data_IF_118400651598
#
_entry.id   IF_118400651598
#
_cell.length_a   1.000
_cell.length_b   1.000
_cell.length_c   1.000
_cell.angle_alpha   90.00
_cell.angle_beta   90.00
_cell.angle_gamma   90.00
#
_symmetry.space_group_name_H-M   'P 1'
#
loop_
_entity.id
_entity.type
_entity.pdbx_description
1 polymer ?
#
# COMPACT_ATOMS: atom_id res chain seq x y z
N UNK A 1 -0.54 30.20 3.15
CA UNK A 1 0.87 29.36 3.41
C UNK A 1 1.04 29.18 1.51
N UNK A 2 1.85 28.87 1.03
CA UNK A 2 2.12 28.23 -0.50
C UNK A 2 2.40 26.91 -0.22
N UNK A 3 1.62 26.71 -1.44
CA UNK A 3 1.30 24.74 -1.36
C UNK A 3 2.33 23.59 -1.42
N UNK A 4 3.21 22.80 -0.89
CA UNK A 4 4.77 22.26 -0.68
C UNK A 4 4.94 21.85 -1.82
N UNK A 5 6.12 21.73 -2.06
CA UNK A 5 6.66 21.08 -3.27
C UNK A 5 7.03 19.70 -2.70
N UNK A 6 7.17 18.91 -3.99
CA UNK A 6 6.88 17.54 -4.05
C UNK A 6 8.43 17.00 -2.93
N UNK A 7 9.44 17.99 -3.27
CA UNK A 7 10.99 17.33 -2.48
C UNK A 7 10.47 17.71 -1.04
N UNK A 8 9.56 17.66 -0.53
CA UNK A 8 9.48 17.68 1.31
C UNK A 8 9.27 16.04 1.73
N UNK A 9 9.07 15.52 0.65
CA UNK A 9 8.94 13.60 0.59
C UNK A 9 10.01 13.24 0.58
N UNK A 10 11.27 13.82 0.16
CA UNK A 10 12.69 13.30 0.15
C UNK A 10 13.14 13.91 1.68
N UNK A 11 13.33 12.54 2.01
CA UNK A 11 13.70 13.17 3.84
C UNK A 11 15.29 11.77 3.76
N UNK A 12 15.82 12.23 4.34
CA UNK A 12 17.07 11.88 4.86
C UNK A 12 17.32 10.30 5.93
N UNK A 13 17.72 9.62 5.61
CA UNK A 13 18.09 8.57 6.51
C UNK A 13 18.55 7.80 5.60
N UNK A 14 18.53 5.88 6.52
CA UNK A 14 19.35 4.94 5.51
C UNK A 14 18.89 4.30 4.35
N UNK A 15 18.56 4.97 3.32
CA UNK A 15 17.91 4.83 1.93
C UNK A 15 18.42 5.97 1.13
N UNK A 16 18.17 5.60 0.30
CA UNK A 16 18.53 6.52 -1.22
C UNK A 16 17.33 6.79 -1.96
N UNK A 17 17.15 7.97 -2.57
CA UNK A 17 16.00 8.35 -3.16
C UNK A 17 16.31 8.36 -4.71
N UNK A 18 15.49 7.81 -5.39
CA UNK A 18 15.75 7.34 -6.83
C UNK A 18 13.99 7.76 -8.02
N UNK A 19 14.44 8.29 -8.94
CA UNK A 19 13.37 8.67 -9.76
C UNK A 19 13.13 7.54 -11.38
N UNK A 20 12.39 6.85 -10.89
CA UNK A 20 11.94 5.98 -12.05
C UNK A 20 11.18 5.63 -12.88
N UNK A 21 11.25 6.15 -14.31
CA UNK A 21 10.08 5.52 -15.44
C UNK A 21 10.01 4.70 -15.62
N UNK A 22 8.43 4.23 -15.47
CA UNK A 22 7.51 3.11 -15.71
C UNK A 22 6.04 3.63 -16.14
N UNK A 23 5.49 2.92 -17.18
CA UNK A 23 4.22 3.30 -17.51
C UNK A 23 3.88 4.30 -17.46
N UNK A 24 4.55 5.16 -18.39
CA UNK A 24 4.68 6.56 -19.01
C UNK A 24 4.35 7.53 -17.53
N UNK A 25 5.33 7.70 -16.49
CA UNK A 25 5.26 8.54 -15.72
C UNK A 25 6.48 8.09 -15.07
N UNK A 26 6.86 9.41 -14.21
CA UNK A 26 8.39 9.36 -12.85
C UNK A 26 7.64 8.55 -11.85
N UNK A 27 8.20 7.79 -11.27
CA UNK A 27 8.00 7.45 -9.95
C UNK A 27 8.90 7.39 -8.69
N UNK A 28 8.76 8.35 -7.88
CA UNK A 28 9.85 8.43 -6.96
C UNK A 28 9.63 7.04 -5.70
N UNK A 29 10.87 6.60 -5.40
CA UNK A 29 11.12 5.25 -4.84
C UNK A 29 12.15 5.60 -3.88
N UNK A 30 12.23 5.04 -2.96
CA UNK A 30 13.12 5.17 -1.82
C UNK A 30 13.47 3.34 -1.79
N UNK A 31 14.88 3.32 -1.67
CA UNK A 31 15.63 2.19 -1.66
C UNK A 31 16.69 1.99 -0.28
N UNK A 32 16.33 1.10 0.40
CA UNK A 32 16.80 0.72 1.40
C UNK A 32 18.09 0.38 1.45
N UNK A 33 19.32 1.28 1.76
CA UNK A 33 21.07 0.74 1.55
C UNK A 33 21.11 -0.67 2.42
N UNK A 34 21.97 -1.10 1.44
CA UNK A 34 22.23 -2.89 1.73
C UNK A 34 23.13 -2.43 2.91
N UNK A 35 22.66 -3.85 4.06
CA UNK A 35 23.47 -4.08 5.09
C UNK A 35 24.33 -5.50 5.30
N UNK A 36 25.66 -5.31 5.76
CA UNK A 36 26.44 -6.55 5.81
C UNK A 36 27.22 -6.24 4.40
N UNK A 37 27.35 -8.04 4.04
CA UNK A 37 27.80 -8.28 2.63
C UNK A 37 27.19 -7.88 1.31
N UNK A 38 26.00 -7.95 2.02
CA UNK A 38 25.18 -7.59 0.57
C UNK A 38 25.46 -6.21 -0.15
N UNK A 39 26.29 -4.98 0.95
CA UNK A 39 26.77 -4.03 0.45
C UNK A 39 27.91 -4.20 -1.50
N UNK A 40 28.88 -5.42 -1.52
CA UNK A 40 29.34 -5.62 -2.72
C UNK A 40 28.48 -6.55 -3.81
N UNK A 41 27.24 -6.61 -3.76
CA UNK A 41 26.66 -7.79 -4.39
C UNK A 41 25.38 -6.51 -5.50
N UNK A 42 25.55 -6.41 -6.85
CA UNK A 42 24.40 -6.33 -7.70
C UNK A 42 22.97 -5.92 -7.00
N UNK A 43 22.36 -4.59 -6.79
CA UNK A 43 21.59 -4.44 -6.52
C UNK A 43 20.25 -5.44 -6.93
N UNK A 44 20.39 -6.17 -8.70
CA UNK A 44 19.30 -7.14 -9.12
C UNK A 44 20.21 -8.57 -8.69
N UNK A 45 20.95 -8.61 -7.89
CA UNK A 45 21.58 -9.75 -7.62
C UNK A 45 20.38 -10.28 -6.26
N UNK A 46 19.95 -9.73 -5.66
CA UNK A 46 19.30 -10.02 -4.20
C UNK A 46 17.67 -10.22 -5.17
N UNK A 47 16.48 -10.40 -4.36
CA UNK A 47 14.88 -10.80 -4.18
C UNK A 47 14.85 -9.19 -4.61
N UNK A 48 13.88 -8.67 -5.36
CA UNK A 48 13.06 -7.18 -5.32
C UNK A 48 12.09 -7.71 -4.03
N UNK A 49 11.98 -6.81 -2.87
CA UNK A 49 10.53 -6.32 -2.49
C UNK A 49 10.31 -5.43 -2.37
N UNK A 50 9.15 -5.14 -3.03
CA UNK A 50 8.48 -3.48 -3.66
C UNK A 50 7.11 -3.49 -1.98
N UNK A 51 6.92 -2.11 -2.13
CA UNK A 51 6.25 -1.85 -0.81
C UNK A 51 5.58 -0.96 -1.40
N UNK A 52 4.15 -1.28 -1.06
CA UNK A 52 3.25 -0.29 -1.41
C UNK A 52 2.38 0.55 -0.80
N UNK A 53 1.82 1.31 -0.63
CA UNK A 53 1.32 2.45 0.90
C UNK A 53 -0.62 2.58 0.35
N UNK A 54 -0.81 2.76 1.12
CA UNK A 54 -2.27 3.15 1.35
C UNK A 54 -2.77 4.84 1.11
N UNK A 55 -4.26 4.93 1.02
CA UNK A 55 -4.77 6.20 1.16
C UNK A 55 -4.12 7.19 1.99
N UNK A 56 -3.86 8.17 1.67
CA UNK A 56 -3.11 9.78 2.38
C UNK A 56 -2.05 9.19 2.65
N UNK A 57 -1.16 8.25 2.15
CA UNK A 57 0.33 8.22 2.32
C UNK A 57 0.78 8.49 1.71
N UNK A 58 2.38 8.40 1.61
CA UNK A 58 3.30 7.92 0.84
C UNK A 58 4.43 7.11 1.43
N UNK A 59 5.46 6.76 0.67
CA UNK A 59 6.62 5.37 1.36
C UNK A 59 7.34 5.72 2.69
N UNK A 60 6.71 6.95 3.05
CA UNK A 60 7.70 6.95 4.46
C UNK A 60 6.66 5.60 5.70
N UNK A 61 5.52 5.91 5.31
CA UNK A 61 4.89 4.78 6.11
C UNK A 61 5.45 3.11 6.09
N UNK A 62 6.22 2.77 5.59
CA UNK A 62 6.90 2.15 5.23
C UNK A 62 8.47 2.22 5.92
N UNK A 63 8.93 3.32 6.61
CA UNK A 63 10.45 3.08 6.94
C UNK A 63 10.80 2.71 7.98
N UNK A 64 9.91 1.88 8.78
CA UNK A 64 10.61 0.63 9.75
C UNK A 64 10.63 -0.62 8.67
N UNK A 65 10.40 -0.97 7.73
CA UNK A 65 10.50 -2.44 6.61
C UNK A 65 11.42 -2.10 5.74
N UNK A 66 12.01 -0.67 5.61
CA UNK A 66 12.92 -0.15 4.95
C UNK A 66 14.09 -0.49 5.62
N UNK A 67 13.62 -0.44 6.98
CA UNK A 67 15.06 -0.22 7.90
C UNK A 67 15.30 -1.67 8.74
N UNK A 68 14.04 -2.60 8.67
CA UNK A 68 13.74 -3.97 9.46
C UNK A 68 14.14 -5.13 8.44
N UNK A 69 14.39 -5.10 6.73
CA UNK A 69 13.99 -6.21 6.19
C UNK A 69 15.02 -6.56 5.33
N UNK A 70 16.15 -7.15 6.03
CA UNK A 70 17.72 -7.49 5.61
C UNK A 70 17.26 -9.00 4.07
N UNK A 71 18.71 -9.43 3.59
CA UNK A 71 18.60 -10.19 2.65
C UNK A 71 18.45 -10.16 1.22
N UNK A 72 17.12 -9.04 0.96
CA UNK A 72 16.49 -8.50 -0.46
C UNK A 72 16.91 -7.31 -0.73
N UNK A 73 16.51 -7.01 -1.98
CA UNK A 73 16.92 -5.27 -2.52
C UNK A 73 14.95 -4.18 -1.95
N UNK A 74 14.94 -3.91 -0.96
CA UNK A 74 13.54 -3.30 -0.44
C UNK A 74 13.60 -1.92 -1.24
N UNK A 75 12.59 -1.83 -1.67
CA UNK A 75 12.04 -0.39 -1.94
C UNK A 75 10.73 -0.55 -1.74
N UNK A 76 10.46 1.54 -1.19
CA UNK A 76 9.44 1.63 -1.26
C UNK A 76 8.26 2.47 -2.07
N UNK A 77 7.33 3.06 -2.52
CA UNK A 77 7.02 3.43 -3.68
C UNK A 77 6.27 4.37 -3.26
N UNK A 78 6.13 5.55 -3.89
CA UNK A 78 4.84 6.53 -4.33
C UNK A 78 4.29 6.40 -5.36
N UNK A 79 3.12 5.51 -5.08
CA UNK A 79 1.99 5.79 -5.91
C UNK A 79 1.88 6.77 -6.67
N UNK A 80 1.56 6.45 -8.23
CA UNK A 80 0.90 7.91 -9.02
C UNK A 80 -0.18 8.48 -8.24
N UNK A 81 0.23 9.98 -8.24
CA UNK A 81 -0.30 10.43 -7.70
C UNK A 81 -0.25 10.83 -6.19
N UNK A 82 0.86 10.67 -5.80
CA UNK A 82 1.51 10.75 -4.30
C UNK A 82 2.51 10.87 -3.87
N UNK A 83 3.36 11.76 -3.04
CA UNK A 83 4.39 12.00 -2.24
C UNK A 83 5.00 12.70 -3.50
N UNK A 84 6.82 11.81 -3.86
CA UNK A 84 6.90 12.73 -5.12
C UNK A 84 6.93 12.50 -6.67
N UNK A 85 5.76 10.99 -6.99
CA UNK A 85 5.72 10.46 -7.87
C UNK A 85 4.77 11.72 -8.87
N UNK A 86 4.90 11.56 -10.06
CA UNK A 86 4.32 12.28 -11.14
C UNK A 86 2.66 12.13 -10.51
N UNK A 87 1.69 12.90 -11.36
CA UNK A 87 0.39 13.23 -10.62
C UNK A 87 -0.35 13.57 -11.63
N UNK A 88 -0.34 12.47 -13.35
CA UNK A 88 -1.22 12.55 -13.91
C UNK A 88 -2.51 12.70 -14.00
N UNK A 89 -3.63 13.33 -15.02
CA UNK A 89 -5.21 13.80 -14.55
C UNK A 89 -6.06 12.46 -14.69
N UNK A 90 -5.33 11.28 -15.08
CA UNK A 90 -5.80 9.90 -15.01
C UNK A 90 -4.99 8.48 -14.88
N UNK A 91 -5.98 7.79 -14.90
CA UNK A 91 -5.00 6.35 -14.84
C UNK A 91 -5.01 5.89 -13.27
N UNK A 92 -6.12 5.79 -12.87
CA UNK A 92 -6.11 5.37 -11.46
C UNK A 92 -6.86 4.22 -11.31
N UNK A 93 -7.09 3.35 -12.53
CA UNK A 93 -7.62 2.07 -12.07
C UNK A 93 -7.02 0.78 -11.66
N UNK A 94 -7.34 0.11 -11.60
CA UNK A 94 -6.75 -0.86 -11.56
C UNK A 94 -5.77 -1.75 -12.62
N UNK A 95 -6.23 -1.85 -13.86
CA UNK A 95 -5.27 -2.28 -14.91
C UNK A 95 -4.43 -1.34 -14.74
N UNK A 96 -4.41 0.20 -14.49
CA UNK A 96 -3.29 0.93 -14.98
C UNK A 96 -2.62 0.72 -13.86
N UNK A 97 -2.97 0.73 -12.34
CA UNK A 97 -2.05 0.48 -11.52
C UNK A 97 -1.23 -0.87 -11.34
N UNK A 98 -1.77 -2.09 -11.82
CA UNK A 98 -1.22 -3.35 -11.93
C UNK A 98 -0.25 -3.28 -13.15
N UNK A 99 -0.39 -2.46 -14.46
CA UNK A 99 0.81 -1.68 -15.15
C UNK A 99 1.88 -1.26 -14.62
N UNK A 100 1.82 -0.21 -13.57
CA UNK A 100 2.93 0.68 -12.52
C UNK A 100 3.48 -0.55 -12.49
N UNK A 101 2.94 -1.06 -11.36
CA UNK A 101 3.69 -1.99 -10.75
C UNK A 101 4.75 -3.13 -11.31
N UNK A 102 3.93 -3.74 -12.50
CA UNK A 102 4.53 -4.35 -13.48
C UNK A 102 5.69 -4.04 -14.42
N UNK A 103 5.76 -2.39 -14.91
CA UNK A 103 6.66 -1.50 -15.06
C UNK A 103 7.68 -0.95 -13.99
N UNK A 104 7.79 -0.87 -12.97
CA UNK A 104 8.63 -0.62 -12.02
C UNK A 104 9.48 -2.04 -11.54
N UNK A 105 8.62 -3.11 -11.26
CA UNK A 105 10.27 -4.29 -11.54
C UNK A 105 10.66 -4.57 -12.54
N UNK A 106 10.50 -4.26 -13.93
CA UNK A 106 10.85 -4.52 -14.93
C UNK A 106 12.62 -3.13 -14.77
N UNK A 107 11.56 -1.78 -14.73
CA UNK A 107 12.75 -0.83 -14.84
C UNK A 107 13.64 -0.72 -13.45
N UNK A 108 13.47 -1.71 -12.74
CA UNK A 108 14.07 -1.99 -11.72
C UNK A 108 15.40 -2.75 -11.78
N UNK A 109 15.37 -3.70 -13.07
CA UNK A 109 16.18 -4.46 -13.48
C UNK A 109 15.50 -5.57 -13.17
N UNK A 110 14.54 -6.10 -12.61
CA UNK A 110 14.33 -7.07 -12.13
C UNK A 110 13.32 -8.24 -13.26
N UNK A 111 13.21 -9.63 -12.85
CA UNK A 111 12.15 -10.38 -13.77
C UNK A 111 10.72 -10.68 -12.85
N UNK A 112 10.94 -10.31 -11.91
CA UNK A 112 10.07 -11.06 -10.62
C UNK A 112 10.45 -9.91 -9.18
N UNK A 113 8.86 -9.54 -8.44
CA UNK A 113 9.18 -8.97 -7.16
C UNK A 113 8.30 -10.15 -6.05
N UNK A 114 8.39 -9.47 -5.10
CA UNK A 114 7.44 -10.00 -4.06
C UNK A 114 6.61 -8.32 -3.81
N UNK A 115 5.59 -8.34 -3.89
CA UNK A 115 4.62 -7.20 -3.49
C UNK A 115 3.89 -7.01 -1.96
N UNK A 116 4.73 -6.27 -1.40
CA UNK A 116 3.72 -5.95 0.06
C UNK A 116 2.79 -4.70 -0.31
N UNK A 117 1.79 -4.88 0.12
CA UNK A 117 0.71 -3.84 0.40
C UNK A 117 -0.04 -3.64 0.88
N UNK A 118 -0.31 -1.94 1.27
CA UNK A 118 -1.34 -2.40 2.69
C UNK A 118 -2.47 -1.12 1.80
N UNK A 119 -3.34 -1.56 2.28
CA UNK A 119 -4.77 -0.96 1.69
C UNK A 119 -4.82 -0.78 0.01
N UNK A 120 -5.37 0.44 -0.20
CA UNK A 120 -5.12 0.36 -1.87
C UNK A 120 -3.72 0.21 -2.40
N UNK A 121 -2.36 -0.13 -2.54
CA UNK A 121 -1.12 -0.46 -2.50
C UNK A 121 -1.67 -1.87 -2.77
N UNK A 122 -2.67 -2.98 -1.37
CA UNK A 122 -2.48 -3.56 -1.69
C UNK A 122 -3.51 -4.73 -2.34
N UNK A 123 -4.30 -3.46 -2.94
CA UNK A 123 -5.16 -3.66 -4.44
C UNK A 123 -4.29 -3.41 -5.59
N UNK A 124 -3.38 -3.12 -5.49
CA UNK A 124 -2.06 -3.00 -7.00
C UNK A 124 -0.93 -3.94 -6.49
N UNK A 125 -1.12 -5.00 -5.29
CA UNK A 125 -0.46 -5.94 -5.61
C UNK A 125 -1.77 -7.17 -5.87
N UNK A 126 -2.08 -7.06 -5.24
CA UNK A 126 -3.33 -8.33 -5.79
C UNK A 126 -3.79 -8.39 -7.38
N UNK A 127 -4.07 -7.03 -8.10
CA UNK A 127 -4.34 -6.88 -9.22
C UNK A 127 -2.60 -7.19 -10.32
N UNK A 128 -1.95 -6.87 -9.50
CA UNK A 128 -0.86 -6.92 -10.62
C UNK A 128 -0.50 -8.63 -10.42
N UNK A 129 -0.50 -9.09 -9.31
CA UNK A 129 -0.08 -10.88 -9.16
C UNK A 129 -1.32 -11.32 -9.89
N UNK A 130 -2.13 -11.33 -9.95
CA UNK A 130 -3.17 -12.03 -10.49
C UNK A 130 -3.65 -11.31 -12.28
N UNK A 131 -2.83 -10.11 -13.10
CA UNK A 131 -2.94 -10.29 -13.92
C UNK A 131 -1.25 -10.30 -15.08
N UNK A 132 -0.01 -10.13 -14.19
CA UNK A 132 1.22 -9.99 -14.36
C UNK A 132 1.48 -11.18 -13.79
N UNK A 133 0.99 -12.20 -13.56
CA UNK A 133 1.37 -13.16 -12.88
C UNK A 133 3.17 -13.65 -12.97
N UNK A 134 3.81 -13.79 -14.08
CA UNK A 134 5.03 -14.44 -14.20
C UNK A 134 6.14 -12.92 -13.35
N UNK A 135 5.40 -11.88 -13.21
CA UNK A 135 6.19 -10.77 -12.53
C UNK A 135 6.03 -11.05 -11.31
N UNK A 136 5.32 -11.54 -10.46
CA UNK A 136 4.91 -11.44 -8.90
C UNK A 136 5.57 -13.38 -8.24
N UNK A 137 6.29 -12.85 -7.33
CA UNK A 137 7.18 -14.04 -7.43
C UNK A 137 6.31 -14.83 -5.64
N UNK A 138 5.46 -13.66 -4.90
CA UNK A 138 4.25 -13.57 -3.90
C UNK A 138 3.79 -12.40 -3.37
N UNK A 139 3.04 -12.51 -2.27
CA UNK A 139 2.42 -11.40 -2.18
C UNK A 139 2.19 -10.88 -0.67
N UNK A 140 2.22 -10.08 -0.20
CA UNK A 140 2.01 -9.86 1.25
C UNK A 140 1.24 -8.74 1.72
N UNK A 141 0.40 -8.72 2.26
CA UNK A 141 -0.91 -7.68 2.12
C UNK A 141 -1.19 -7.16 3.75
N UNK A 142 -1.60 -6.23 4.03
CA UNK A 142 -1.80 -5.32 5.32
C UNK A 142 -3.12 -4.94 5.57
N UNK A 143 -4.18 -5.67 6.15
CA UNK A 143 -5.17 -4.85 5.94
C UNK A 143 -5.84 -4.57 4.59
N UNK A 144 -5.56 -5.62 3.53
CA UNK A 144 -6.09 -5.51 2.18
C UNK A 144 -6.57 -6.74 1.81
N UNK A 145 -8.01 -6.90 1.66
CA UNK A 145 -8.47 -8.36 1.48
C UNK A 145 -8.72 -8.12 0.17
N UNK A 146 -9.15 -9.21 -0.41
CA UNK A 146 -9.34 -9.45 -2.12
C UNK A 146 -10.71 -8.74 -2.24
N UNK A 147 -10.88 -8.06 -3.03
CA UNK A 147 -11.47 -6.94 -3.44
C UNK A 147 -12.86 -7.37 -3.47
N UNK A 148 -13.26 -8.70 -4.34
CA UNK A 148 -13.90 -9.35 -4.49
C UNK A 148 -14.97 -9.81 -3.08
N UNK A 149 -14.57 -10.35 -2.08
CA UNK A 149 -14.45 -10.78 -0.61
C UNK A 149 -14.87 -9.07 -0.04
N UNK A 150 -13.85 -8.71 0.06
CA UNK A 150 -14.37 -6.64 0.75
C UNK A 150 -16.10 -6.05 0.17
N UNK A 151 -15.82 -6.35 -1.12
CA UNK A 151 -17.62 -5.98 -1.80
C UNK A 151 -18.50 -6.73 -1.08
N UNK A 152 -18.16 -8.32 -1.27
CA UNK A 152 -19.10 -9.11 -0.82
C UNK A 152 -19.86 -8.83 0.60
N UNK A 153 -18.62 -8.63 1.62
CA UNK A 153 -18.74 -8.19 2.82
C UNK A 153 -19.56 -7.15 3.18
N UNK A 154 -19.19 -5.91 2.55
CA UNK A 154 -19.71 -4.49 2.47
C UNK A 154 -20.89 -4.58 2.66
N UNK A 155 -21.34 -5.39 1.46
CA UNK A 155 -22.65 -6.05 0.99
C UNK A 155 -23.76 -6.89 1.89
N UNK A 156 -23.04 -7.32 2.52
CA UNK A 156 -24.09 -8.64 3.21
C UNK A 156 -22.95 -8.50 5.01
N UNK A 157 -22.65 -7.75 5.06
CA UNK A 157 -22.45 -7.11 6.97
C UNK A 157 -22.72 -5.75 7.33
N UNK A 158 -23.46 -5.69 8.25
CA UNK A 158 -23.92 -4.40 8.55
C UNK A 158 -22.85 -3.44 8.95
N UNK A 159 -21.80 -4.42 10.22
CA UNK A 159 -20.97 -3.97 10.81
C UNK A 159 -19.45 -3.34 9.78
N UNK A 160 -19.18 -3.89 8.44
CA UNK A 160 -17.86 -3.49 7.48
C UNK A 160 -18.88 -2.87 6.79
N UNK A 161 -19.89 -3.18 6.22
CA UNK A 161 -21.08 -1.26 5.52
C UNK A 161 -20.81 -0.15 6.36
N UNK A 162 -20.73 -0.23 7.73
CA UNK A 162 -21.18 0.80 8.76
C UNK A 162 -19.42 1.17 8.89
N UNK A 163 -18.27 0.55 8.58
CA UNK A 163 -16.89 0.77 8.27
C UNK A 163 -16.46 1.49 7.38
N UNK A 164 -16.98 1.18 6.35
CA UNK A 164 -16.70 1.65 4.87
C UNK A 164 -17.47 2.30 4.25
N UNK A 165 -18.84 2.24 3.99
CA UNK A 165 -19.63 2.91 3.38
C UNK A 165 -18.98 4.66 3.73
N UNK A 166 -19.36 5.26 4.66
CA UNK A 166 -19.58 6.52 4.99
C UNK A 166 -18.50 7.31 4.31
N UNK A 167 -17.35 6.53 4.55
CA UNK A 167 -15.97 7.01 4.28
C UNK A 167 -16.00 7.30 2.54
N UNK A 168 -16.16 5.91 1.90
CA UNK A 168 -16.22 5.77 0.46
C UNK A 168 -16.80 6.92 -0.17
N UNK A 169 -18.57 6.32 -0.01
CA UNK A 169 -19.61 7.99 -0.32
C UNK A 169 -19.12 9.31 -0.42
N UNK A 170 -18.30 9.85 0.83
CA UNK A 170 -18.23 11.22 0.98
C UNK A 170 -17.13 11.49 -0.22
N UNK A 171 -16.61 10.86 -0.20
CA UNK A 171 -15.50 10.42 -1.69
C UNK A 171 -15.81 10.80 -3.10
N UNK A 172 -16.97 10.68 -2.95
CA UNK A 172 -17.86 10.39 -4.08
C UNK A 172 -17.89 12.12 -4.82
N UNK A 173 -18.58 12.80 -3.93
CA UNK A 173 -19.15 14.04 -4.10
C UNK A 173 -17.79 15.08 -4.57
N UNK A 174 -18.17 15.73 -5.41
CA UNK A 174 -17.34 16.99 -6.26
C UNK A 174 -16.36 17.89 -5.50
N UNK A 175 -15.21 18.01 -5.25
CA UNK A 175 -14.64 19.03 -5.01
C UNK A 175 -14.55 19.36 -3.26
N UNK A 176 -15.75 18.78 -2.52
CA UNK A 176 -15.65 18.64 -1.09
C UNK A 176 -14.78 18.32 -0.55
N UNK A 177 -14.57 16.59 -0.48
CA UNK A 177 -13.18 16.14 -0.25
C UNK A 177 -12.46 16.45 -0.79
N UNK A 178 -11.79 17.25 -1.44
CA UNK A 178 -10.42 18.17 -1.71
C UNK A 178 -9.84 18.76 -0.82
N UNK A 179 -11.25 19.69 -0.78
CA UNK A 179 -11.27 21.08 0.24
C UNK A 179 -10.96 20.47 1.78
N UNK A 180 -11.77 19.71 2.30
CA UNK A 180 -11.73 18.87 3.64
C UNK A 180 -10.17 18.17 3.21
N UNK A 181 -9.42 17.58 2.16
CA UNK A 181 -7.76 17.12 2.68
C UNK A 181 -7.04 17.99 3.05
N UNK A 182 -7.12 19.11 2.06
CA UNK A 182 -6.39 20.14 2.39
C UNK A 182 -6.30 20.99 3.48
N UNK A 183 -7.55 21.10 4.16
CA UNK A 183 -7.97 22.63 4.62
C UNK A 183 -7.64 22.38 5.96
N UNK A 184 -7.11 23.19 7.13
CA UNK A 184 -6.52 23.09 8.18
C UNK A 184 -5.18 22.43 8.36
N UNK A 185 -4.39 22.90 7.40
CA UNK A 185 -2.93 21.67 7.12
C UNK A 185 -3.01 20.27 7.31
N UNK A 186 -4.32 19.94 6.04
CA UNK A 186 -4.66 18.54 6.32
C UNK A 186 -4.83 17.73 7.66
N UNK A 187 -5.56 18.41 7.94
CA UNK A 187 -5.95 17.63 9.74
C UNK A 187 -7.20 16.66 9.35
N UNK A 188 -7.52 16.40 8.42
CA UNK A 188 -8.76 15.36 7.91
C UNK A 188 -8.19 14.05 7.98
N UNK A 189 -6.40 14.13 7.10
CA UNK A 189 -5.90 12.85 7.49
C UNK A 189 -5.62 12.89 8.94
N UNK A 190 -5.02 13.66 9.67
CA UNK A 190 -5.18 13.12 11.13
C UNK A 190 -6.46 12.48 11.47
N UNK A 191 -7.15 13.10 11.54
CA UNK A 191 -8.19 12.01 11.84
C UNK A 191 -8.74 10.80 11.41
N UNK A 192 -8.69 11.11 10.21
CA UNK A 192 -8.68 9.42 9.62
C UNK A 192 -7.69 8.22 10.44
N UNK A 193 -6.46 8.71 10.25
CA UNK A 193 -5.18 7.58 10.97
C UNK A 193 -5.81 7.60 12.42
N UNK A 194 -6.26 8.51 12.83
CA UNK A 194 -6.67 8.79 14.20
C UNK A 194 -7.50 7.54 14.76
N UNK A 195 -8.89 7.63 13.52
CA UNK A 195 -9.92 7.39 14.06
C UNK A 195 -9.07 5.11 13.69
N UNK A 196 -8.55 4.97 13.36
CA UNK A 196 -8.13 3.61 12.40
C UNK A 196 -7.12 3.17 13.28
N UNK A 197 -6.48 3.75 14.18
CA UNK A 197 -4.92 3.32 14.85
C UNK A 197 -5.37 2.64 16.32
N UNK A 198 -4.46 2.05 16.75
CA UNK A 198 -4.27 1.58 18.15
C UNK A 198 -4.15 2.50 19.42
N UNK A 199 -4.27 3.16 20.26
CA UNK A 199 -3.78 3.75 20.99
C UNK A 199 -2.75 3.60 21.83
N UNK A 200 -2.05 2.69 21.48
CA UNK A 200 -0.46 2.48 21.97
C UNK A 200 0.30 3.62 20.64
N UNK A 201 0.21 3.25 19.57
CA UNK A 201 0.46 4.44 18.44
C UNK A 201 0.63 5.73 18.77
N UNK A 202 -0.76 6.06 19.05
CA UNK A 202 -1.62 7.15 19.23
C UNK A 202 -0.81 8.17 19.83
N UNK A 203 -0.24 7.36 21.10
CA UNK A 203 0.63 8.11 22.32
C UNK A 203 2.15 8.30 22.24
N UNK A 204 2.59 7.67 20.76
CA UNK A 204 3.73 7.72 20.66
C UNK A 204 4.47 9.24 20.09
N UNK A 205 6.27 9.00 19.77
CA UNK A 205 6.81 10.32 19.38
C UNK A 205 6.64 9.98 17.73
N UNK A 206 6.77 8.94 16.92
CA UNK A 206 6.89 8.31 16.06
C UNK A 206 5.22 8.41 15.23
N UNK A 207 4.16 8.46 15.49
CA UNK A 207 2.76 8.89 15.47
C UNK A 207 2.67 9.71 14.95
N UNK A 208 3.22 11.34 15.91
CA UNK A 208 3.62 12.28 16.20
C UNK A 208 4.60 12.81 14.38
N UNK A 209 5.21 12.65 14.55
CA UNK A 209 6.42 12.28 13.79
C UNK A 209 5.68 12.09 12.15
N UNK A 210 4.76 11.25 12.28
CA UNK A 210 4.30 10.32 11.10
C UNK A 210 3.17 11.49 10.27
N UNK A 211 2.29 12.00 11.09
CA UNK A 211 1.15 12.94 10.84
C UNK A 211 1.35 13.87 10.48
N UNK A 212 2.32 14.61 11.03
CA UNK A 212 3.15 16.14 10.47
C UNK A 212 3.66 15.65 9.15
N UNK A 213 4.04 14.80 8.60
CA UNK A 213 4.44 14.55 7.19
C UNK A 213 3.18 13.98 6.43
N UNK A 214 1.98 13.30 6.70
CA UNK A 214 1.30 12.80 6.53
C UNK A 214 -0.17 13.92 5.87
N UNK A 215 0.02 14.96 6.84
CA UNK A 215 -0.61 16.52 6.87
C UNK A 215 0.44 17.38 5.92
N UNK A 216 1.59 17.36 5.51
CA UNK A 216 2.27 17.90 4.62
C UNK A 216 2.01 17.15 2.80
N UNK A 217 2.36 15.59 3.07
CA UNK A 217 2.28 15.21 1.81
C UNK A 217 0.87 15.34 0.93
N UNK A 218 -0.02 15.32 1.68
CA UNK A 218 -1.54 15.92 1.10
C UNK A 218 -1.38 16.97 0.62
N UNK A 219 -1.15 17.86 0.96
CA UNK A 219 -1.08 19.17 0.56
C UNK A 219 -0.11 19.34 -0.36
N UNK A 220 0.30 18.93 -1.34
CA UNK A 220 1.15 18.68 -2.86
C UNK A 220 0.04 19.02 -3.95
N UNK A 221 0.53 19.93 -4.22
CA UNK A 221 -0.56 20.00 -5.73
C UNK A 221 -0.79 18.67 -6.35
N UNK A 222 -2.15 18.71 -6.33
CA UNK A 222 -2.83 17.62 -6.85
C UNK A 222 -3.05 16.77 -6.16
N UNK A 223 -2.29 16.42 -5.29
CA UNK A 223 -2.03 15.07 -4.48
C UNK A 223 -3.36 14.74 -3.72
N UNK A 224 -4.26 15.29 -2.94
CA UNK A 224 -5.44 15.13 -2.38
C UNK A 224 -6.44 14.66 -3.64
N UNK A 225 -6.47 15.49 -4.72
CA UNK A 225 -7.30 15.10 -6.26
C UNK A 225 -7.54 13.72 -6.43
N UNK A 226 -5.72 13.54 -6.62
CA UNK A 226 -5.00 11.98 -7.49
C UNK A 226 -5.49 10.70 -6.11
N UNK A 227 -5.16 11.08 -4.65
CA UNK A 227 -5.84 10.09 -4.24
C UNK A 227 -7.43 9.36 -3.50
N UNK A 228 -7.93 10.66 -4.36
CA UNK A 228 -9.67 10.71 -4.02
C UNK A 228 -10.02 9.77 -5.41
N UNK A 229 -9.15 9.79 -6.37
CA UNK A 229 -9.58 9.23 -7.83
C UNK A 229 -9.49 7.12 -7.42
N UNK A 230 -8.46 7.61 -6.48
CA UNK A 230 -8.24 5.79 -6.47
C UNK A 230 -9.93 5.06 -5.99
N UNK A 231 -9.75 6.05 -4.96
CA UNK A 231 -11.39 5.84 -3.95
C UNK A 231 -12.90 5.95 -4.81
N UNK A 232 -12.64 6.89 -5.78
CA UNK A 232 -14.12 7.07 -6.56
C UNK A 232 -13.77 5.92 -7.73
N UNK A 233 -12.81 5.67 -8.05
CA UNK A 233 -12.79 4.43 -9.08
C UNK A 233 -13.11 2.97 -8.58
N UNK A 234 -12.81 2.69 -7.46
CA UNK A 234 -13.06 1.62 -6.14
C UNK A 234 -15.18 1.67 -6.60
N UNK A 235 -15.14 2.35 -6.21
CA UNK A 235 -17.16 2.96 -6.26
C UNK A 235 -17.59 2.61 -7.91
N UNK A 236 -16.85 3.68 -8.57
CA UNK A 236 -17.33 3.63 -9.98
C UNK A 236 -16.93 2.67 -10.29
N UNK A 237 -16.27 2.26 -10.60
CA UNK A 237 -15.95 0.94 -11.77
C UNK A 237 -17.53 -0.15 -11.53
N UNK A 238 -18.06 -0.53 -10.28
CA UNK A 238 -19.52 -1.27 -9.56
C UNK A 238 -20.43 -1.20 -11.12
N UNK A 239 -20.40 0.19 -11.52
CA UNK A 239 -21.26 0.77 -12.48
C UNK A 239 -21.13 0.35 -13.61
N UNK A 240 -19.62 0.73 -14.08
CA UNK A 240 -19.42 0.51 -15.63
C UNK A 240 -18.67 -0.89 -16.39
N UNK A 241 -18.92 -0.78 -17.03
CA UNK A 241 -17.97 -1.85 -18.05
C UNK A 241 -17.05 -2.49 -17.97
N UNK A 242 -16.05 -1.30 -17.75
CA UNK A 242 -14.70 -1.70 -18.07
C UNK A 242 -14.65 -2.61 -16.22
N UNK A 243 -14.69 -1.62 -15.19
CA UNK A 243 -14.97 -2.00 -13.72
C UNK A 243 -15.68 -3.26 -13.59
N UNK A 244 -16.40 -3.84 -14.41
CA UNK A 244 -16.79 -4.88 -14.26
C UNK A 244 -16.24 -6.21 -14.50
N UNK A 245 -15.14 -5.66 -15.61
CA UNK A 245 -14.25 -6.63 -16.57
C UNK A 245 -13.08 -6.69 -15.50
N UNK A 246 -12.90 -6.04 -15.01
CA UNK A 246 -11.12 -5.82 -14.23
C UNK A 246 -12.17 -6.89 -12.97
N UNK A 247 -13.45 -6.19 -12.21
CA UNK A 247 -13.76 -7.05 -10.95
C UNK A 247 -13.75 -8.85 -11.35
N UNK A 248 -14.06 -8.80 -12.63
CA UNK A 248 -14.13 -10.54 -13.01
C UNK A 248 -12.74 -11.29 -13.28
N UNK A 249 -12.14 -10.46 -14.07
CA UNK A 249 -10.71 -10.62 -13.60
C UNK A 249 -10.07 -11.53 -12.61
N UNK A 250 -10.44 -10.21 -11.79
CA UNK A 250 -10.12 -10.54 -10.30
C UNK A 250 -10.44 -11.95 -9.35
N UNK A 251 -11.52 -12.78 -9.77
CA UNK A 251 -12.07 -13.55 -9.33
C UNK A 251 -11.27 -15.34 -9.79
N UNK A 252 -9.99 -15.17 -9.69
CA UNK A 252 -9.20 -16.00 -9.76
C UNK A 252 -8.16 -16.24 -8.37
N UNK A 253 -7.90 -17.64 -8.71
CA UNK A 253 -7.54 -18.06 -7.18
C UNK A 253 -5.97 -17.42 -7.59
N UNK A 254 -5.00 -17.08 -6.83
CA UNK A 254 -4.02 -16.45 -6.42
C UNK A 254 -3.20 -17.66 -6.94
N UNK A 255 -1.83 -17.78 -7.92
CA UNK A 255 -0.93 -18.76 -7.88
C UNK A 255 0.45 -18.63 -7.62
N UNK A 256 0.67 -17.53 -6.78
CA UNK A 256 1.83 -17.34 -5.64
C UNK A 256 1.72 -17.37 -4.20
N UNK A 257 3.00 -17.52 -3.54
CA UNK A 257 2.50 -17.34 -1.99
C UNK A 257 1.89 -15.83 -1.35
N UNK A 258 1.36 -16.21 -0.78
CA UNK A 258 0.67 -14.98 0.33
C UNK A 258 0.71 -15.21 1.62
N UNK A 259 0.94 -14.00 1.88
CA UNK A 259 0.84 -13.58 3.60
C UNK A 259 -0.02 -12.64 3.61
N UNK A 260 -0.95 -12.80 4.19
CA UNK A 260 -1.94 -11.60 4.91
C UNK A 260 -2.12 -10.86 6.37
N UNK A 261 -1.81 -10.40 6.50
CA UNK A 261 -1.54 -9.59 8.16
C UNK A 261 -2.88 -8.22 8.16
N UNK A 262 -3.63 -8.81 9.69
CA UNK A 262 -4.38 -7.88 9.70
C UNK A 262 -4.60 -7.50 11.28
N UNK A 263 -4.59 -6.13 11.51
CA UNK A 263 -4.86 -5.60 13.04
C UNK A 263 -5.89 -6.17 13.85
N UNK A 264 -5.50 -6.80 15.11
CA UNK A 264 -6.43 -7.13 15.80
C UNK A 264 -7.46 -5.88 16.03
N UNK A 265 -7.35 -5.09 15.96
CA UNK A 265 -8.12 -3.91 16.66
C UNK A 265 -8.17 -2.88 15.14
N UNK A 266 -8.06 -3.51 14.01
CA UNK A 266 -8.75 -2.75 12.70
C UNK A 266 -10.22 -2.35 12.83
N UNK A 267 -10.65 -0.87 13.28
CA UNK A 267 -11.92 -0.74 12.60
C UNK A 267 -12.45 -0.57 11.54
N UNK A 268 -11.28 -0.34 10.35
CA UNK A 268 -11.95 -0.27 8.93
C UNK A 268 -12.47 -1.58 8.26
N UNK A 269 -11.37 -2.34 8.07
CA UNK A 269 -11.27 -3.81 7.46
C UNK A 269 -10.81 -4.60 8.91
N UNK A 270 -12.34 -5.22 8.89
CA UNK A 270 -12.97 -6.31 10.00
C UNK A 270 -12.36 -7.87 9.48
N UNK A 271 -13.21 -8.74 10.10
CA UNK A 271 -12.34 -10.36 9.65
C UNK A 271 -12.59 -10.81 9.03
N UNK A 272 -14.32 -10.57 8.88
CA UNK A 272 -14.74 -11.45 7.60
C UNK A 272 -14.32 -11.15 6.23
N UNK A 273 -14.18 -9.74 5.76
CA UNK A 273 -13.70 -9.67 4.58
C UNK A 273 -12.11 -10.59 4.22
N UNK A 274 -11.41 -10.72 5.50
CA UNK A 274 -10.04 -11.33 5.67
C UNK A 274 -10.68 -12.84 5.64
N UNK A 275 -11.37 -13.12 6.09
CA UNK A 275 -11.82 -14.42 6.49
C UNK A 275 -12.12 -15.14 4.47
N UNK A 276 -13.33 -14.35 3.98
CA UNK A 276 -13.45 -14.61 2.58
C UNK A 276 -12.76 -14.74 1.84
N UNK A 277 -11.20 -13.86 1.85
CA UNK A 277 -10.21 -13.81 0.95
C UNK A 277 -9.66 -15.13 0.75
N UNK A 278 -9.76 -15.92 1.96
CA UNK A 278 -9.28 -17.55 2.25
C UNK A 278 -9.82 -18.56 0.51
N UNK A 279 -10.91 -17.51 0.13
CA UNK A 279 -11.34 -18.25 -0.77
C UNK A 279 -10.45 -18.31 -2.75
N UNK A 280 -10.49 -17.02 -2.37
CA UNK A 280 -9.06 -16.47 -3.44
C UNK A 280 -7.46 -16.87 -3.23
N UNK A 281 -7.19 -17.27 -1.88
CA UNK A 281 -5.79 -17.51 -1.53
C UNK A 281 -6.17 -19.06 -0.41
N UNK A 282 -6.72 -20.01 -0.85
CA UNK A 282 -6.42 -20.91 0.01
C UNK A 282 -5.17 -21.56 0.73
N UNK A 283 -4.51 -21.31 0.17
CA UNK A 283 -2.93 -22.06 1.12
C UNK A 283 -2.19 -20.73 1.65
N UNK A 284 -2.83 -19.25 1.64
CA UNK A 284 -2.35 -17.86 1.82
C UNK A 284 -2.28 -18.52 3.50
N UNK A 285 -0.75 -17.66 4.01
CA UNK A 285 -0.86 -17.13 5.62
C UNK A 285 -1.55 -16.15 6.15
N UNK A 286 -2.51 -16.70 6.52
CA UNK A 286 -3.54 -15.19 7.18
C UNK A 286 -3.12 -14.98 9.09
N UNK A 287 -2.56 -14.07 9.23
CA UNK A 287 -1.99 -13.72 10.62
C UNK A 287 -2.96 -12.30 11.30
N UNK A 288 -2.75 -12.48 12.58
CA UNK A 288 -3.67 -11.10 13.32
C UNK A 288 -2.55 -10.68 14.06
N UNK A 289 -2.38 -9.39 13.95
CA UNK A 289 -1.62 -8.96 14.63
C UNK A 289 -2.27 -8.41 15.73
N UNK A 290 -1.46 -8.71 16.96
CA UNK A 290 -2.42 -8.36 18.47
C UNK A 290 -2.13 -6.87 18.66
N UNK A 291 -3.07 -6.09 19.28
CA UNK A 291 -2.87 -4.49 19.74
C UNK A 291 -2.44 -4.00 18.55
N UNK A 292 -2.72 -3.69 17.23
CA UNK A 292 -2.81 -3.31 16.05
C UNK A 292 -4.10 -2.90 15.64
N UNK A 293 -3.99 -1.19 15.22
CA UNK A 293 -4.85 -1.18 14.29
C UNK A 293 -4.56 -1.41 12.96
N UNK A 294 -5.31 -0.23 11.79
CA UNK A 294 -5.73 -0.25 9.98
C UNK A 294 -3.87 -0.66 9.51
N UNK A 295 -3.04 0.02 10.34
CA UNK A 295 -1.70 0.64 9.85
C UNK A 295 -0.58 -0.51 10.87
N UNK A 296 -1.40 -1.73 10.42
CA UNK A 296 0.04 -2.95 11.83
C UNK A 296 1.58 -2.52 11.10
N UNK A 297 1.98 -2.54 9.92
CA UNK A 297 3.04 -2.35 9.79
C UNK A 297 3.69 -0.74 10.08
N UNK A 298 3.20 -0.33 10.92
CA UNK A 298 3.83 1.45 11.15
C UNK A 298 3.02 1.15 12.70
N UNK A 299 2.20 0.08 13.05
CA UNK A 299 1.46 0.17 14.71
C UNK A 299 2.49 -0.84 15.48
N UNK A 300 2.50 -1.81 15.04
CA UNK A 300 3.70 -3.39 15.11
C UNK A 300 4.66 -3.55 14.59
N UNK A 301 5.64 -2.64 14.45
CA UNK A 301 6.55 -2.59 12.96
C UNK A 301 7.38 -4.11 13.56
N UNK A 302 7.80 -4.34 14.25
CA UNK A 302 8.62 -5.96 15.01
C UNK A 302 8.15 -6.68 14.52
N UNK A 303 6.80 -7.00 14.98
CA UNK A 303 5.86 -8.06 14.72
C UNK A 303 5.40 -8.31 13.38
N UNK A 304 5.58 -7.16 12.67
CA UNK A 304 5.28 -7.22 11.14
C UNK A 304 5.95 -7.61 10.02
N UNK A 305 7.75 -7.22 10.67
CA UNK A 305 8.96 -7.05 9.92
C UNK A 305 9.25 -8.68 10.25
N UNK A 306 9.32 -9.34 11.09
CA UNK A 306 9.52 -10.73 11.34
C UNK A 306 8.03 -12.25 10.76
N UNK A 307 7.12 -11.85 10.94
CA UNK A 307 6.60 -12.11 9.91
C UNK A 307 6.65 -12.12 8.13
N UNK A 308 6.69 -10.92 7.71
CA UNK A 308 7.37 -10.65 6.14
C UNK A 308 9.17 -11.30 6.45
N UNK A 309 9.74 -11.03 7.34
CA UNK A 309 11.07 -11.63 7.13
C UNK A 309 10.77 -13.29 6.56
N UNK A 310 10.24 -13.85 7.54
CA UNK A 310 9.74 -15.33 7.57
C UNK A 310 9.37 -15.67 6.51
N UNK A 311 8.66 -15.13 5.92
CA UNK A 311 7.63 -15.09 4.64
C UNK A 311 8.28 -15.32 3.58
N UNK A 312 9.30 -14.64 3.41
CA UNK A 312 10.23 -14.05 2.18
C UNK A 312 11.73 -15.29 2.33
N UNK A 313 11.88 -15.87 3.97
CA UNK A 313 12.58 -16.87 3.63
C UNK A 313 12.48 -18.11 3.35
N UNK A 314 10.98 -18.35 3.19
CA UNK A 314 10.07 -19.60 2.93
C UNK A 314 9.80 -19.20 1.24
N UNK A 315 9.66 -17.99 0.74
CA UNK A 315 10.05 -17.79 -0.76
C UNK A 315 11.05 -18.10 -1.64
N UNK A 316 12.68 -17.37 -0.69
CA UNK A 316 13.63 -17.19 -1.37
C UNK A 316 14.73 -18.30 -0.85
N UNK A 317 14.23 -18.85 0.35
CA UNK A 317 15.74 -19.84 0.57
C UNK A 317 16.09 -18.62 2.22
N UNK A 318 16.66 -19.16 3.75
CA UNK A 318 17.38 -18.38 4.79
C UNK A 318 18.00 -17.18 3.79
N UNK A 319 18.42 -15.85 4.18
CA UNK A 319 19.17 -14.84 3.69
C UNK A 319 20.26 -15.22 3.86
N UNK A 320 20.91 -15.29 2.94
CA UNK A 320 22.51 -15.35 3.22
C UNK A 320 23.04 -14.48 4.04
N UNK A 321 23.62 -14.81 5.45
CA UNK A 321 24.25 -13.71 6.21
C UNK A 321 25.62 -13.28 5.90
#
# INVERSE_FOLDING_TARGET
MAPPDPSVTRIDGPWRHLDVHANGIRFHVVEALPVGDARGLPATARPLVMLLHGFGSFWWSWRHQLRGLTGARVVAVDLRGYGGSDKPPRGYDGWTLSGDAAGLIRALGHSSATLVGHADGGLACWATALLHARLVSAVALISSPHPAALRQSTLTRRDQARALLPTLLRYQVPLWPERLLTRDGGAEIERLVRSRSCAKWLASEDFSETIGRLRTAIQIPAAAHCALEYQRWAVRSQLRDEGRRFLRSMRRQLGVPLLHLRGEEDPYVLADPVDRTRRYAPQGRYVTVAGAGHFSHEEAPEEVNRHLTSFLEDVYGPAVN
#
